data_IF_310014890831
#
_entry.id   IF_310014890831
#
_cell.length_a   1.000
_cell.length_b   1.000
_cell.length_c   1.000
_cell.angle_alpha   90.00
_cell.angle_beta   90.00
_cell.angle_gamma   90.00
#
_symmetry.space_group_name_H-M   'P 1'
#
loop_
_entity.id
_entity.type
_entity.pdbx_description
1 polymer ?
#
# COMPACT_ATOMS: atom_id res chain seq x y z
N UNK A 1 14.11 12.70 -36.27
CA UNK A 1 13.81 12.55 -34.73
C UNK A 1 12.47 13.32 -34.98
N UNK A 2 12.14 12.19 -34.73
CA UNK A 2 10.51 12.79 -33.76
C UNK A 2 10.31 13.65 -32.43
N UNK A 3 9.70 14.48 -32.06
CA UNK A 3 10.11 15.17 -31.06
C UNK A 3 9.83 14.45 -29.53
N UNK A 4 10.33 14.49 -28.73
CA UNK A 4 9.60 13.81 -27.77
C UNK A 4 8.45 14.28 -27.48
N UNK A 5 8.44 15.37 -27.54
CA UNK A 5 6.50 15.72 -27.56
C UNK A 5 5.34 15.07 -27.81
N UNK A 6 6.00 14.61 -28.90
CA UNK A 6 4.94 13.80 -29.68
C UNK A 6 4.44 12.15 -29.76
N UNK A 7 5.82 11.62 -29.07
CA UNK A 7 6.00 10.09 -28.71
C UNK A 7 4.73 9.18 -27.97
N UNK A 8 3.40 8.39 -28.27
CA UNK A 8 2.65 8.10 -27.42
C UNK A 8 3.33 7.05 -26.61
N UNK A 9 2.91 6.38 -25.11
CA UNK A 9 2.92 5.74 -24.11
C UNK A 9 3.71 4.10 -24.97
N UNK A 10 2.98 4.10 -25.42
CA UNK A 10 3.15 1.99 -25.76
C UNK A 10 4.22 2.66 -27.07
N UNK A 11 4.54 3.21 -27.91
CA UNK A 11 5.84 3.79 -28.66
C UNK A 11 7.35 3.99 -27.63
N UNK A 12 7.09 4.16 -26.50
CA UNK A 12 8.00 5.01 -25.56
C UNK A 12 8.71 3.87 -24.65
N UNK A 13 7.67 3.00 -25.04
CA UNK A 13 8.13 1.87 -23.67
C UNK A 13 8.42 0.91 -25.13
N UNK A 14 8.28 0.65 -25.93
CA UNK A 14 8.91 -0.30 -27.31
C UNK A 14 10.22 0.11 -27.63
N UNK A 15 10.37 1.27 -27.62
CA UNK A 15 11.96 2.29 -27.48
C UNK A 15 12.62 2.10 -26.76
N UNK A 16 12.07 1.98 -25.19
CA UNK A 16 12.96 1.94 -24.28
C UNK A 16 13.85 0.28 -24.10
N UNK A 17 12.59 -0.67 -24.39
CA UNK A 17 13.04 -1.87 -24.78
C UNK A 17 14.10 -2.56 -25.32
N UNK A 18 13.80 -1.95 -26.76
CA UNK A 18 14.74 -2.19 -27.88
C UNK A 18 16.06 -1.33 -27.36
N UNK A 19 15.87 -0.21 -26.57
CA UNK A 19 17.70 0.62 -26.09
C UNK A 19 18.12 -0.52 -25.56
N UNK A 20 17.62 -0.94 -24.24
CA UNK A 20 18.06 -1.76 -22.69
C UNK A 20 18.69 -3.22 -23.71
N UNK A 21 17.71 -3.86 -24.33
CA UNK A 21 17.97 -4.82 -24.82
C UNK A 21 19.49 -4.78 -25.82
N UNK A 22 19.67 -3.64 -26.89
CA UNK A 22 20.88 -3.50 -27.57
C UNK A 22 21.82 -2.96 -26.90
N UNK A 23 21.86 -2.25 -25.52
CA UNK A 23 23.13 -2.20 -24.91
C UNK A 23 23.69 -3.34 -24.33
N UNK A 24 23.44 -4.18 -24.39
CA UNK A 24 24.30 -5.66 -23.45
C UNK A 24 23.81 -5.98 -22.03
N UNK A 25 22.69 -4.87 -21.56
CA UNK A 25 22.77 -4.61 -20.49
C UNK A 25 21.45 -6.37 -20.11
N UNK A 26 21.12 -7.22 -20.31
CA UNK A 26 20.93 -8.77 -20.55
C UNK A 26 19.19 -7.73 -21.18
N UNK A 27 18.23 -9.22 -21.51
CA UNK A 27 17.01 -8.82 -21.36
C UNK A 27 16.01 -8.33 -20.52
N UNK A 28 15.25 -7.37 -20.22
CA UNK A 28 14.55 -7.30 -19.58
C UNK A 28 13.06 -7.35 -19.88
N UNK A 29 11.87 -7.71 -19.34
CA UNK A 29 10.88 -7.97 -19.31
C UNK A 29 9.97 -6.83 -20.11
N UNK A 30 8.74 -6.38 -20.49
CA UNK A 30 7.90 -5.40 -20.98
C UNK A 30 7.46 -5.01 -19.67
N UNK A 31 7.21 -5.21 -18.57
CA UNK A 31 6.43 -4.53 -17.46
C UNK A 31 8.31 -3.85 -17.09
N UNK A 32 8.75 -4.46 -16.93
CA UNK A 32 9.72 -3.54 -16.20
C UNK A 32 10.40 -2.57 -17.47
N UNK A 33 10.40 -2.38 -18.58
CA UNK A 33 10.49 -1.38 -19.48
C UNK A 33 9.17 -0.43 -19.28
N UNK A 34 7.92 -0.71 -19.33
CA UNK A 34 6.70 0.04 -18.84
C UNK A 34 7.27 1.11 -17.94
N UNK A 35 7.44 0.39 -16.78
CA UNK A 35 7.92 1.22 -15.29
C UNK A 35 8.49 1.89 -15.36
N UNK A 36 9.61 1.50 -15.86
CA UNK A 36 10.88 2.93 -16.04
C UNK A 36 10.32 3.89 -17.00
N UNK A 37 9.80 3.58 -18.21
CA UNK A 37 9.19 4.73 -18.83
C UNK A 37 8.03 5.65 -18.01
N UNK A 38 7.02 4.65 -17.60
CA UNK A 38 6.17 5.41 -16.44
C UNK A 38 6.37 6.60 -15.27
N UNK A 39 7.76 6.17 -15.25
CA UNK A 39 8.76 7.04 -13.75
C UNK A 39 9.21 8.14 -14.89
N UNK A 40 9.22 8.40 -16.17
CA UNK A 40 10.32 9.69 -16.61
C UNK A 40 9.42 10.74 -16.58
N UNK A 41 8.59 10.45 -17.24
CA UNK A 41 7.37 11.64 -17.07
C UNK A 41 5.71 11.37 -16.57
N UNK A 42 5.27 12.73 -16.58
CA UNK A 42 3.76 12.46 -16.66
C UNK A 42 2.83 12.38 -17.87
N UNK A 43 2.67 11.02 -17.73
CA UNK A 43 1.35 10.34 -18.98
C UNK A 43 0.24 10.54 -18.42
N UNK A 44 -0.50 11.08 -17.62
CA UNK A 44 -1.85 11.09 -16.86
C UNK A 44 -2.64 11.79 -17.67
N UNK A 45 -4.26 10.62 -17.83
CA UNK A 45 -5.32 11.19 -18.14
C UNK A 45 -6.20 11.56 -17.37
N UNK A 46 -5.75 11.62 -16.26
CA UNK A 46 -6.51 12.20 -15.48
C UNK A 46 -6.00 13.49 -14.56
N UNK A 47 -5.32 14.34 -15.18
CA UNK A 47 -5.49 15.82 -15.13
C UNK A 47 -3.43 16.01 -14.46
N UNK A 48 -3.33 16.99 -13.70
CA UNK A 48 -1.68 17.14 -13.74
C UNK A 48 -1.81 16.36 -12.38
N UNK A 49 -0.34 16.87 -11.64
CA UNK A 49 -0.02 16.40 -10.53
C UNK A 49 -0.27 18.08 -9.55
N UNK A 50 -0.22 18.86 -9.66
CA UNK A 50 -0.78 20.27 -9.12
C UNK A 50 -2.42 20.07 -8.86
N UNK A 51 -3.37 19.27 -10.20
CA UNK A 51 -4.96 19.30 -9.61
C UNK A 51 -4.88 17.37 -8.62
N UNK A 52 -3.94 16.58 -8.86
CA UNK A 52 -3.70 15.81 -8.08
C UNK A 52 -3.45 16.29 -6.27
N UNK A 53 -2.46 17.09 -5.98
CA UNK A 53 -2.08 17.55 -5.21
C UNK A 53 -3.46 18.51 -4.48
N UNK A 54 -4.18 19.09 -4.95
CA UNK A 54 -5.30 19.94 -4.55
C UNK A 54 -6.97 19.33 -4.54
N UNK A 55 -6.59 18.75 -4.97
CA UNK A 55 -7.56 17.04 -4.40
C UNK A 55 -7.28 16.17 -3.23
N UNK A 56 -6.15 15.80 -3.32
CA UNK A 56 -5.75 15.43 -1.75
C UNK A 56 -6.15 15.95 -0.44
N UNK A 57 -5.33 17.65 -0.96
CA UNK A 57 -5.64 18.32 0.22
C UNK A 57 -6.84 18.81 0.59
N UNK A 58 -7.87 18.72 -0.26
CA UNK A 58 -9.38 18.49 -0.53
C UNK A 58 -9.78 17.77 0.34
N UNK A 59 -9.15 16.62 0.31
CA UNK A 59 -9.77 15.31 1.12
C UNK A 59 -9.11 15.56 2.70
N UNK A 60 -7.93 16.15 2.96
CA UNK A 60 -7.36 16.31 3.90
C UNK A 60 -8.71 17.49 4.75
N UNK A 61 -8.71 18.40 4.41
CA UNK A 61 -9.35 19.56 4.96
C UNK A 61 -11.04 18.99 4.85
N UNK A 62 -11.48 18.24 4.41
CA UNK A 62 -12.78 17.49 4.33
C UNK A 62 -13.00 16.52 5.52
N UNK A 63 -11.80 16.06 6.07
CA UNK A 63 -12.39 15.18 7.00
C UNK A 63 -12.68 15.42 8.36
N UNK A 64 -13.48 14.69 9.10
CA UNK A 64 -14.17 15.30 10.37
C UNK A 64 -13.38 14.63 11.38
N UNK A 65 -12.66 13.80 11.24
CA UNK A 65 -12.10 13.24 12.42
C UNK A 65 -10.84 13.79 13.27
N UNK A 66 -11.51 13.36 14.38
CA UNK A 66 -10.50 14.02 15.71
C UNK A 66 -9.41 12.98 16.74
N UNK A 67 -8.19 13.69 16.57
CA UNK A 67 -7.78 12.02 17.70
C UNK A 67 -7.24 13.32 18.42
N UNK A 68 -7.22 12.54 19.67
CA UNK A 68 -6.99 12.30 21.03
C UNK A 68 -6.09 11.49 21.56
N UNK A 69 -4.63 12.07 22.55
CA UNK A 69 -4.40 10.95 23.32
C UNK A 69 -5.20 10.81 24.33
N UNK A 70 -5.36 9.58 24.98
CA UNK A 70 -5.84 9.65 26.13
C UNK A 70 -4.77 8.32 27.07
N UNK A 71 -4.89 8.09 28.54
CA UNK A 71 -4.39 6.79 28.91
C UNK A 71 -4.92 5.89 28.78
N UNK A 72 -4.12 4.39 28.45
CA UNK A 72 -4.57 3.00 28.57
C UNK A 72 -5.84 2.81 29.02
N UNK A 73 -6.14 3.10 30.51
CA UNK A 73 -6.96 2.95 31.39
C UNK A 73 -8.21 3.38 30.93
N UNK A 74 -8.16 4.20 30.09
CA UNK A 74 -9.33 4.97 29.03
C UNK A 74 -9.99 4.72 28.07
N UNK A 75 -9.22 3.32 27.36
CA UNK A 75 -9.43 2.81 26.12
C UNK A 75 -10.40 1.96 26.22
N UNK A 76 -12.01 2.02 26.01
CA UNK A 76 -13.02 1.11 26.35
C UNK A 76 -12.43 0.04 25.58
N UNK A 77 -12.93 -1.22 26.19
CA UNK A 77 -12.98 -2.47 25.31
C UNK A 77 -11.67 -2.57 25.52
N UNK A 78 -10.61 -2.02 26.67
CA UNK A 78 -8.98 -2.40 26.15
C UNK A 78 -8.63 -2.28 27.74
N UNK A 79 -7.82 -3.49 28.11
CA UNK A 79 -7.57 -4.03 29.55
C UNK A 79 -6.38 -3.93 29.91
N UNK A 80 -5.66 -4.07 31.01
CA UNK A 80 -4.22 -5.09 31.00
C UNK A 80 -4.74 -6.25 31.59
N UNK A 81 -4.11 -7.18 30.98
CA UNK A 81 -4.22 -8.79 31.75
C UNK A 81 -3.65 -8.68 33.17
N UNK A 82 -4.21 -8.91 33.94
CA UNK A 82 -3.48 -9.08 35.30
C UNK A 82 -2.24 -10.48 35.81
N UNK A 83 -2.83 -11.18 34.85
CA UNK A 83 -1.58 -12.17 34.78
C UNK A 83 -0.38 -12.02 33.82
N UNK A 84 -0.67 -11.32 32.90
CA UNK A 84 0.87 -11.73 32.10
C UNK A 84 1.23 -9.78 31.75
N UNK A 85 -0.01 -8.82 32.45
CA UNK A 85 0.93 -7.32 32.18
C UNK A 85 0.78 -7.59 30.16
N UNK A 86 -0.28 -8.28 30.07
CA UNK A 86 -1.05 -7.60 28.18
C UNK A 86 -1.69 -6.33 28.41
N UNK A 87 -1.51 -6.07 27.42
CA UNK A 87 -2.68 -5.25 27.05
C UNK A 87 -3.26 -5.78 25.85
N UNK A 88 -4.68 -5.64 25.82
CA UNK A 88 -5.35 -6.46 25.18
C UNK A 88 -7.11 -6.24 24.73
N UNK A 89 -7.72 -6.13 23.46
CA UNK A 89 -9.14 -5.92 23.76
C UNK A 89 -10.17 -7.08 23.95
N UNK A 90 -11.48 -6.40 24.76
CA UNK A 90 -12.27 -7.74 25.28
C UNK A 90 -12.51 -8.61 24.73
N UNK A 91 -13.01 -8.44 22.72
CA UNK A 91 -13.31 -9.32 22.07
C UNK A 91 -12.15 -10.62 21.22
N UNK A 92 -10.83 -10.41 22.03
CA UNK A 92 -9.49 -11.03 21.65
C UNK A 92 -9.25 -10.70 19.88
N UNK A 93 -9.72 -9.29 19.34
CA UNK A 93 -9.82 -8.90 18.18
C UNK A 93 -8.94 -8.10 18.07
N UNK A 94 -8.04 -7.89 16.53
CA UNK A 94 -7.22 -6.14 16.90
C UNK A 94 -6.25 -6.71 16.95
N UNK A 95 -5.33 -6.20 18.09
CA UNK A 95 -4.04 -6.64 18.21
C UNK A 95 -3.65 -6.54 20.15
N UNK A 96 -2.62 -6.91 20.74
CA UNK A 96 -2.10 -7.19 21.49
C UNK A 96 -0.71 -6.54 21.91
N UNK A 97 -1.14 -5.73 22.91
CA UNK A 97 0.35 -5.08 23.40
C UNK A 97 1.59 -6.65 24.38
N UNK A 98 2.00 -7.36 23.85
CA UNK A 98 2.99 -8.05 24.47
C UNK A 98 4.32 -7.86 24.91
N UNK A 99 5.11 -8.59 25.08
CA UNK A 99 6.34 -8.41 25.28
C UNK A 99 7.41 -9.86 25.14
N UNK A 100 8.44 -9.29 24.43
CA UNK A 100 9.30 -10.05 23.83
C UNK A 100 10.76 -9.40 24.73
N UNK A 101 11.58 -10.81 25.19
CA UNK A 101 12.95 -10.94 25.14
C UNK A 101 13.55 -11.52 23.89
N UNK A 102 14.73 -10.74 23.42
CA UNK A 102 15.41 -11.10 22.77
C UNK A 102 17.09 -11.18 22.94
N UNK A 103 17.68 -12.75 23.44
CA UNK A 103 19.01 -13.62 23.90
C UNK A 103 19.81 -13.82 22.47
N UNK A 104 21.16 -13.87 22.72
CA UNK A 104 21.81 -14.23 22.27
C UNK A 104 22.14 -13.18 20.55
N UNK A 105 22.32 -11.76 20.93
CA UNK A 105 22.73 -11.25 20.02
C UNK A 105 23.86 -10.43 19.98
N UNK A 106 24.65 -11.46 20.09
CA UNK A 106 26.40 -11.18 20.04
C UNK A 106 27.04 -10.05 19.30
N UNK A 107 26.36 -9.40 18.31
CA UNK A 107 26.82 -8.85 17.11
C UNK A 107 26.14 -7.43 17.81
N UNK A 108 25.00 -7.41 18.84
CA UNK A 108 24.31 -5.80 18.68
C UNK A 108 25.56 -5.25 19.81
N UNK A 109 24.89 -3.71 20.21
CA UNK A 109 25.67 -3.08 21.51
C UNK A 109 25.28 -3.77 22.73
N UNK A 110 23.92 -4.33 23.04
CA UNK A 110 23.39 -5.25 23.98
C UNK A 110 24.04 -6.48 24.28
N UNK A 111 24.99 -7.31 23.17
CA UNK A 111 25.82 -8.24 23.24
C UNK A 111 25.08 -9.71 23.66
N UNK A 112 25.57 -10.47 24.41
CA UNK A 112 24.35 -11.88 25.07
C UNK A 112 24.00 -11.51 26.28
N UNK A 113 23.45 -10.09 26.57
CA UNK A 113 22.44 -9.98 27.77
C UNK A 113 21.32 -9.60 27.19
N UNK A 114 21.10 -9.31 25.77
CA UNK A 114 19.80 -9.43 25.21
C UNK A 114 18.98 -8.46 25.91
N UNK A 115 17.62 -7.92 25.30
CA UNK A 115 16.87 -7.44 25.95
C UNK A 115 15.48 -7.27 25.91
N UNK A 116 14.74 -6.70 26.47
CA UNK A 116 13.11 -6.85 26.71
C UNK A 116 12.64 -5.29 25.41
N UNK A 117 11.66 -5.65 25.15
CA UNK A 117 10.79 -4.92 24.88
C UNK A 117 9.05 -5.05 24.22
N UNK A 118 8.11 -4.18 24.62
CA UNK A 118 7.06 -4.28 23.89
C UNK A 118 7.10 -4.23 22.64
N UNK A 119 5.98 -5.23 22.35
CA UNK A 119 5.59 -5.65 20.56
C UNK A 119 3.94 -5.49 20.44
N UNK A 120 3.72 -5.40 19.17
CA UNK A 120 2.18 -5.67 18.94
C UNK A 120 2.48 -6.75 18.08
N UNK A 121 1.29 -7.67 18.74
CA UNK A 121 1.12 -8.91 18.34
C UNK A 121 -0.38 -8.77 17.25
N UNK A 122 -0.25 -9.35 16.09
CA UNK A 122 -1.89 -9.32 15.65
C UNK A 122 -2.46 -10.29 15.66
N UNK A 123 -3.91 -11.06 15.84
CA UNK A 123 -4.38 -12.34 16.12
C UNK A 123 -4.25 -13.17 14.31
N UNK A 124 -3.44 -13.94 15.03
CA UNK A 124 -3.04 -15.50 13.50
C UNK A 124 -1.58 -14.74 13.01
N UNK A 125 -1.21 -13.66 12.74
CA UNK A 125 0.18 -13.22 12.35
C UNK A 125 -0.10 -12.71 11.36
N UNK A 126 -1.03 -12.82 10.54
CA UNK A 126 -1.50 -12.96 9.13
C UNK A 126 -2.31 -11.67 9.58
N UNK A 127 -1.91 -10.46 8.53
CA UNK A 127 -2.62 -8.99 8.09
C UNK A 127 -3.15 -9.19 7.74
N UNK A 128 -2.81 -8.99 6.16
CA UNK A 128 -4.19 -8.81 5.58
C UNK A 128 -3.41 -8.33 3.81
N UNK A 129 -4.46 -8.29 3.24
CA UNK A 129 -4.17 -7.65 1.91
C UNK A 129 -4.31 -6.15 1.80
N UNK A 130 -3.05 -6.03 1.15
CA UNK A 130 -2.88 -4.84 0.25
C UNK A 130 -2.76 -4.69 -0.93
N UNK A 131 -4.01 -4.35 -1.83
CA UNK A 131 -4.39 -4.23 -2.93
C UNK A 131 -4.43 -3.20 -3.71
N UNK A 132 -3.33 -3.31 -4.73
CA UNK A 132 -3.06 -1.81 -5.83
C UNK A 132 -3.78 -2.16 -7.03
N UNK A 133 -4.66 -1.55 -7.68
CA UNK A 133 -5.19 -1.69 -9.09
C UNK A 133 -4.56 -0.92 -9.82
N UNK A 134 -4.52 -1.21 -10.88
CA UNK A 134 -3.82 -0.93 -12.19
C UNK A 134 -4.96 -1.44 -13.88
N UNK A 135 -4.98 0.19 -14.39
CA UNK A 135 -5.49 -0.15 -15.58
C UNK A 135 -4.95 0.52 -16.36
N UNK A 136 -5.20 0.35 -17.56
CA UNK A 136 -4.20 1.03 -18.98
C UNK A 136 -5.77 1.98 -19.30
N UNK A 137 -5.31 3.01 -19.51
CA UNK A 137 -6.12 4.50 -20.28
C UNK A 137 -5.92 4.98 -21.70
N UNK A 138 -6.24 4.74 -22.98
CA UNK A 138 -5.32 4.82 -23.74
C UNK A 138 -4.16 4.40 -24.13
N UNK A 139 -3.99 3.03 -23.65
CA UNK A 139 -2.61 2.46 -23.59
C UNK A 139 -1.57 2.88 -22.06
N UNK A 140 -1.93 4.10 -21.41
CA UNK A 140 -1.30 4.64 -20.67
C UNK A 140 -1.73 3.82 -19.28
N UNK A 141 -0.71 3.17 -18.34
CA UNK A 141 -1.19 2.96 -17.19
C UNK A 141 -1.36 3.87 -15.72
N UNK A 142 -2.36 3.41 -14.81
CA UNK A 142 -2.85 4.45 -14.15
C UNK A 142 -2.83 3.21 -12.49
N UNK A 143 -2.54 3.85 -11.49
CA UNK A 143 -3.03 3.28 -10.64
C UNK A 143 -3.96 3.83 -9.73
N UNK A 144 -5.10 2.93 -9.23
CA UNK A 144 -6.05 3.52 -8.10
C UNK A 144 -5.70 3.36 -6.78
N UNK A 145 -5.81 5.19 -6.22
CA UNK A 145 -5.13 5.14 -5.21
C UNK A 145 -6.63 5.95 -4.23
N UNK A 146 -6.24 5.70 -3.25
CA UNK A 146 -7.48 6.10 -1.97
C UNK A 146 -6.70 7.06 -1.26
N UNK A 147 -7.72 8.15 -0.97
CA UNK A 147 -7.14 9.09 0.22
C UNK A 147 -8.11 8.63 1.40
N UNK A 148 -6.53 7.75 2.61
CA UNK A 148 -7.50 7.16 3.22
C UNK A 148 -7.37 7.94 4.58
N UNK A 149 -8.69 8.03 5.31
CA UNK A 149 -8.42 8.35 6.80
C UNK A 149 -8.16 7.30 7.69
N UNK A 150 -6.56 7.88 8.97
CA UNK A 150 -6.52 6.14 9.57
C UNK A 150 -5.98 7.48 11.01
N UNK A 151 -6.60 7.28 11.79
CA UNK A 151 -6.25 8.07 13.34
C UNK A 151 -4.71 7.88 13.69
N UNK A 152 -3.92 7.14 12.98
CA UNK A 152 -2.29 7.15 13.13
C UNK A 152 -1.69 7.82 11.85
N UNK A 153 -1.95 8.43 11.07
CA UNK A 153 -1.51 9.03 10.15
C UNK A 153 -1.28 10.04 10.36
N UNK A 154 -0.06 10.49 9.95
CA UNK A 154 0.29 11.67 9.94
C UNK A 154 -0.23 13.21 8.38
N UNK A 155 -0.97 14.21 9.75
CA UNK A 155 -2.30 14.82 8.98
C UNK A 155 -3.48 14.33 8.63
N UNK A 156 -3.87 13.09 9.39
CA UNK A 156 -4.83 11.94 9.41
C UNK A 156 -5.05 11.45 7.79
N UNK A 157 -5.43 11.90 6.85
CA UNK A 157 -5.33 11.22 5.77
C UNK A 157 -4.25 11.07 4.56
N UNK A 158 -3.73 9.50 4.25
CA UNK A 158 -2.61 9.52 3.61
C UNK A 158 -3.15 8.83 2.19
N UNK A 159 -2.23 8.89 1.14
CA UNK A 159 -2.32 8.03 0.09
C UNK A 159 -1.97 6.63 0.37
N UNK A 160 -3.20 6.04 -0.48
CA UNK A 160 -3.24 4.47 0.22
C UNK A 160 -3.62 3.29 -0.79
N UNK A 161 -2.83 2.35 -0.95
CA UNK A 161 -3.58 1.39 -2.12
C UNK A 161 -5.17 1.44 -1.94
N UNK A 162 -5.77 1.46 -3.60
CA UNK A 162 -7.22 0.85 -3.66
C UNK A 162 -7.92 -0.01 -2.24
N UNK A 163 -7.42 -1.26 -2.15
CA UNK A 163 -7.91 -1.93 -0.70
C UNK A 163 -6.77 -2.36 0.00
N UNK A 164 -6.92 -2.15 1.44
CA UNK A 164 -6.51 -2.20 2.78
C UNK A 164 -7.42 -3.38 3.83
N UNK A 165 -7.27 -4.29 3.65
CA UNK A 165 -7.99 -5.30 4.29
C UNK A 165 -7.41 -6.42 5.32
N UNK A 166 -7.66 -6.63 6.60
CA UNK A 166 -7.34 -7.81 7.51
C UNK A 166 -7.84 -9.02 6.44
N UNK A 167 -7.29 -10.09 7.09
CA UNK A 167 -8.20 -11.28 6.59
C UNK A 167 -9.15 -11.63 7.51
N UNK A 168 -9.48 -11.44 8.62
CA UNK A 168 -10.61 -11.35 9.65
C UNK A 168 -12.10 -10.42 9.04
N UNK A 169 -11.48 -9.05 7.90
CA UNK A 169 -12.57 -8.39 7.71
C UNK A 169 -12.90 -8.86 5.93
N UNK A 170 -12.03 -9.53 5.40
CA UNK A 170 -12.33 -10.16 4.16
C UNK A 170 -13.12 -11.27 4.21
N UNK A 171 -13.35 -12.38 5.39
CA UNK A 171 -13.78 -13.32 5.87
C UNK A 171 -15.20 -13.10 5.94
N UNK A 172 -15.10 -11.68 6.40
CA UNK A 172 -16.55 -11.20 6.91
C UNK A 172 -16.94 -12.24 7.97
N UNK A 173 -15.82 -12.17 9.41
CA UNK A 173 -16.07 -12.76 10.91
C UNK A 173 -16.62 -11.95 11.48
N UNK A 174 -17.22 -10.69 11.16
CA UNK A 174 -17.71 -9.87 11.77
C UNK A 174 -19.16 -9.44 11.17
N UNK A 175 -19.25 -9.81 10.48
CA UNK A 175 -21.08 -9.80 9.59
C UNK A 175 -21.00 -8.39 8.47
N UNK A 176 -19.66 -7.65 8.23
CA UNK A 176 -20.04 -6.50 7.78
C UNK A 176 -19.87 -6.73 6.32
N UNK A 177 -20.21 -5.70 5.01
CA UNK A 177 -20.19 -5.79 3.77
C UNK A 177 -18.17 -6.41 3.57
N UNK A 178 -18.18 -6.94 2.30
CA UNK A 178 -16.80 -6.32 2.06
C UNK A 178 -16.25 -5.33 1.81
N UNK A 179 -14.84 -4.86 1.86
CA UNK A 179 -14.13 -3.72 1.65
C UNK A 179 -14.52 -3.10 0.20
N UNK A 180 -14.64 -1.76 -0.58
CA UNK A 180 -14.34 -1.47 -1.31
C UNK A 180 -13.35 -1.94 -2.11
N UNK A 181 -13.33 -2.86 -3.27
CA UNK A 181 -12.74 -3.63 -4.05
C UNK A 181 -12.13 -5.01 -3.93
N UNK A 182 -12.16 -4.89 -3.03
CA UNK A 182 -11.71 -6.00 -2.54
C UNK A 182 -12.06 -8.12 -3.34
N UNK A 183 -13.28 -7.55 -4.16
CA UNK A 183 -13.61 -8.44 -5.23
C UNK A 183 -12.07 -8.88 -6.27
N UNK A 184 -11.27 -7.79 -6.25
CA UNK A 184 -10.33 -8.09 -7.35
C UNK A 184 -9.48 -8.52 -6.71
N UNK A 185 -9.40 -9.00 -5.42
CA UNK A 185 -8.19 -9.40 -4.33
C UNK A 185 -8.68 -10.91 -3.88
N UNK A 186 -9.96 -11.34 -3.83
CA UNK A 186 -10.55 -11.96 -2.61
C UNK A 186 -12.24 -12.43 -3.21
N UNK A 187 -12.17 -13.92 -3.23
CA UNK A 187 -11.38 -14.65 -2.26
C UNK A 187 -10.12 -15.25 -3.30
N UNK A 188 -10.49 -15.17 -4.93
CA UNK A 188 -9.42 -15.40 -5.83
C UNK A 188 -9.74 -14.17 -7.05
N UNK A 189 -8.55 -13.71 -7.26
CA UNK A 189 -8.05 -12.82 -8.80
C UNK A 189 -9.40 -13.11 -9.63
N UNK A 190 -9.90 -12.25 -10.41
CA UNK A 190 -10.85 -12.43 -11.41
C UNK A 190 -9.48 -12.92 -12.95
N UNK A 191 -10.25 -14.20 -13.49
CA UNK A 191 -9.39 -14.40 -14.45
C UNK A 191 -9.50 -13.88 -15.78
N UNK A 192 -9.88 -12.59 -15.67
CA UNK A 192 -9.81 -11.70 -16.94
C UNK A 192 -8.39 -10.59 -16.76
N UNK A 193 -8.74 -10.45 -15.07
CA UNK A 193 -7.60 -9.64 -14.63
C UNK A 193 -6.28 -10.06 -14.62
N UNK A 194 -5.09 -9.45 -14.64
CA UNK A 194 -3.64 -9.78 -14.58
C UNK A 194 -2.91 -9.23 -13.00
N UNK A 195 -2.76 -10.58 -12.59
CA UNK A 195 -1.76 -10.42 -11.66
C UNK A 195 -0.35 -9.82 -12.19
N UNK A 196 -0.05 -8.70 -11.10
CA UNK A 196 1.67 -7.95 -11.80
C UNK A 196 2.45 -8.76 -11.04
N UNK A 197 2.21 -8.35 -9.38
CA UNK A 197 3.00 -9.20 -8.14
C UNK A 197 2.32 -9.81 -7.06
N UNK A 198 2.53 -10.58 -6.41
CA UNK A 198 1.90 -11.34 -5.26
C UNK A 198 2.70 -11.84 -4.46
N UNK A 199 3.38 -11.03 -3.42
CA UNK A 199 4.22 -11.47 -2.25
C UNK A 199 3.53 -11.26 -0.99
N UNK A 200 4.21 -12.14 -0.13
CA UNK A 200 4.13 -11.45 0.86
C UNK A 200 4.95 -10.94 1.79
N UNK A 201 5.16 -9.81 2.45
CA UNK A 201 6.51 -9.17 3.07
C UNK A 201 5.43 -9.41 4.45
N UNK A 202 7.10 -9.06 5.42
CA UNK A 202 7.12 -8.57 6.73
C UNK A 202 6.74 -6.90 7.08
N UNK A 203 6.54 -6.67 7.83
CA UNK A 203 6.19 -4.92 8.49
C UNK A 203 7.06 -5.24 9.15
N UNK A 204 7.17 -3.71 10.25
CA UNK A 204 8.36 -3.56 11.25
C UNK A 204 8.77 -4.27 11.94
N UNK A 205 9.55 -4.97 11.99
CA UNK A 205 9.92 -6.35 13.09
C UNK A 205 10.52 -5.51 14.50
N UNK A 206 10.76 -4.52 14.60
CA UNK A 206 10.76 -3.69 15.61
C UNK A 206 9.48 -3.58 16.39
N UNK A 207 8.79 -3.21 15.95
CA UNK A 207 7.51 -3.05 16.50
C UNK A 207 6.19 -3.95 16.38
N UNK A 208 6.59 -4.94 15.06
CA UNK A 208 5.15 -6.06 14.99
C UNK A 208 5.51 -7.15 15.09
N UNK A 209 5.40 -7.91 16.18
CA UNK A 209 5.19 -9.60 15.72
C UNK A 209 5.14 -10.20 15.19
N UNK A 210 6.08 -10.81 13.87
CA UNK A 210 5.98 -11.78 13.20
C UNK A 210 5.38 -11.10 12.03
N UNK A 211 4.37 -10.29 12.34
CA UNK A 211 3.50 -9.95 11.27
C UNK A 211 4.10 -9.81 9.47
N UNK A 212 2.96 -10.14 9.05
CA UNK A 212 2.94 -10.36 7.64
C UNK A 212 1.89 -9.96 6.82
N UNK A 213 1.92 -8.96 5.76
CA UNK A 213 0.82 -8.86 4.90
C UNK A 213 1.01 -9.24 3.37
N UNK A 214 -0.10 -9.48 2.58
CA UNK A 214 -0.05 -10.14 1.23
C UNK A 214 -0.41 -8.97 0.29
N UNK A 215 0.70 -8.13 -0.51
CA UNK A 215 1.04 -7.05 -1.62
C UNK A 215 0.39 -7.57 -3.00
N UNK A 216 -0.74 -7.49 -3.26
CA UNK A 216 -1.02 -7.90 -4.84
C UNK A 216 -1.27 -6.47 -5.63
N UNK A 217 -0.48 -6.63 -6.62
CA UNK A 217 -0.76 -5.62 -7.69
C UNK A 217 -1.37 -6.29 -8.98
N UNK A 218 -2.98 -6.26 -8.98
CA UNK A 218 -3.94 -6.52 -10.01
C UNK A 218 -3.69 -5.46 -11.38
N UNK A 219 -4.23 -5.57 -13.01
CA UNK A 219 -3.84 -4.88 -13.82
C UNK A 219 -5.73 -5.25 -14.45
N UNK A 220 -6.49 -4.62 -13.93
CA UNK A 220 -7.63 -4.44 -15.09
C UNK A 220 -7.69 -4.69 -16.82
N UNK A 221 -8.73 -5.40 -16.91
CA UNK A 221 -9.54 -5.16 -18.39
C UNK A 221 -9.26 -4.09 -18.84
N UNK A 222 -8.78 -3.28 -20.22
CA UNK A 222 -9.04 -1.73 -20.17
C UNK A 222 -10.55 -1.54 -20.67
N UNK A 223 -11.38 -2.02 -21.09
CA UNK A 223 -12.83 -2.24 -20.68
C UNK A 223 -13.85 -2.24 -19.19
N UNK A 224 -12.89 -2.84 -18.30
CA UNK A 224 -13.46 -2.59 -16.85
C UNK A 224 -13.61 -1.42 -16.55
N UNK A 225 -15.04 -0.91 -16.17
CA UNK A 225 -15.62 0.12 -15.70
C UNK A 225 -15.40 -0.27 -14.21
N UNK A 226 -15.38 1.13 -13.55
CA UNK A 226 -15.35 0.94 -11.82
C UNK A 226 -15.54 2.61 -11.72
N UNK A 227 -16.88 2.14 -10.39
CA UNK A 227 -17.42 3.48 -9.96
C UNK A 227 -16.12 3.41 -8.62
N UNK A 228 -15.83 4.89 -8.67
CA UNK A 228 -15.10 5.83 -7.88
C UNK A 228 -15.96 6.50 -7.10
N UNK A 229 -15.69 6.48 -5.43
CA UNK A 229 -16.02 7.73 -4.50
C UNK A 229 -14.81 8.24 -4.92
N UNK A 230 -15.34 10.13 -4.44
CA UNK A 230 -14.44 10.93 -4.08
C UNK A 230 -13.09 11.06 -3.47
N UNK A 231 -13.08 9.67 -2.63
CA UNK A 231 -11.89 9.47 -2.19
C UNK A 231 -10.45 8.84 -3.16
N UNK A 232 -11.35 8.05 -4.02
CA UNK A 232 -10.37 8.04 -5.34
C UNK A 232 -9.69 8.66 -6.29
N UNK A 233 -8.52 8.50 -6.59
CA UNK A 233 -8.46 8.62 -8.10
C UNK A 233 -7.44 7.91 -8.68
N UNK A 234 -7.70 8.07 -9.43
CA UNK A 234 -6.31 7.33 -10.93
C UNK A 234 -5.56 8.77 -11.03
N UNK A 235 -4.25 7.40 -11.05
CA UNK A 235 -2.92 8.94 -10.88
C UNK A 235 -2.09 7.74 -11.94
N UNK A 236 -0.71 8.56 -12.57
CA UNK A 236 0.04 7.82 -12.83
C UNK A 236 1.23 7.86 -12.38
N UNK A 237 2.26 6.41 -12.58
CA UNK A 237 3.21 5.99 -11.65
C UNK A 237 4.29 7.33 -11.43
N UNK A 238 4.62 8.18 -12.74
CA UNK A 238 4.95 9.43 -12.27
C UNK A 238 4.51 10.34 -11.01
N UNK A 239 3.29 10.73 -10.89
CA UNK A 239 2.47 10.87 -10.18
C UNK A 239 2.78 10.70 -8.44
N UNK A 240 2.30 9.69 -8.31
CA UNK A 240 2.63 8.80 -7.43
C UNK A 240 4.46 9.07 -6.64
N UNK A 241 5.46 8.96 -8.03
CA UNK A 241 6.28 8.94 -6.94
C UNK A 241 6.71 10.24 -6.95
N UNK A 242 6.52 11.61 -7.68
CA UNK A 242 6.24 13.12 -7.62
C UNK A 242 5.93 13.15 -5.67
N UNK A 243 4.95 12.26 -5.45
CA UNK A 243 4.23 12.92 -4.15
C UNK A 243 4.64 11.97 -3.26
N UNK A 244 5.85 10.99 -3.20
CA UNK A 244 7.21 10.54 -2.49
C UNK A 244 7.59 11.70 -1.91
N UNK A 245 8.06 12.77 -2.50
CA UNK A 245 8.59 13.68 -2.01
C UNK A 245 8.02 14.94 -0.43
N UNK A 246 6.27 14.61 -0.91
CA UNK A 246 5.99 15.30 0.06
C UNK A 246 5.82 14.95 1.46
N UNK A 247 5.77 15.66 2.45
CA UNK A 247 5.96 15.64 3.52
C UNK A 247 4.74 14.15 4.12
N UNK A 248 5.36 13.05 4.49
CA UNK A 248 4.53 11.84 4.96
C UNK A 248 3.13 11.80 3.78
N UNK A 249 2.92 12.07 2.74
CA UNK A 249 1.56 11.84 1.84
C UNK A 249 1.29 10.71 1.59
N UNK A 250 1.93 10.16 1.23
CA UNK A 250 1.93 8.67 0.62
C UNK A 250 2.09 7.88 2.06
N UNK A 251 1.35 6.82 2.31
CA UNK A 251 1.39 5.70 3.19
C UNK A 251 2.16 4.53 2.77
N UNK A 252 3.05 4.10 3.86
CA UNK A 252 3.82 2.66 3.61
C UNK A 252 3.74 2.16 3.01
N UNK A 253 2.11 1.74 2.61
CA UNK A 253 2.05 0.31 2.17
C UNK A 253 1.48 0.38 0.28
N UNK A 254 1.47 1.93 0.14
CA UNK A 254 1.36 2.51 -1.19
C UNK A 254 2.99 2.54 -2.02
N UNK A 255 3.93 3.34 -1.30
CA UNK A 255 5.28 3.30 -1.41
C UNK A 255 5.80 1.63 -1.99
N UNK A 256 5.52 0.72 -0.69
CA UNK A 256 5.97 -0.50 -1.04
C UNK A 256 5.04 -1.26 -1.77
N UNK A 257 4.07 -1.12 -2.35
CA UNK A 257 3.49 -1.78 -3.52
C UNK A 257 4.57 -1.22 -5.07
N UNK A 258 3.90 -0.12 -4.87
CA UNK A 258 5.08 0.51 -5.99
C UNK A 258 6.14 0.28 -6.79
N UNK A 259 7.12 -0.10 -4.88
CA UNK A 259 8.26 -0.72 -5.63
C UNK A 259 8.28 -2.15 -5.71
N UNK A 260 7.29 -2.99 -5.70
CA UNK A 260 7.23 -4.34 -6.04
C UNK A 260 7.13 -4.84 -7.97
N UNK A 261 6.69 -3.66 -8.55
CA UNK A 261 5.93 -3.41 -9.71
C UNK A 261 7.22 -3.08 -10.99
N UNK A 262 7.29 -4.61 -11.52
CA UNK A 262 8.21 -4.66 -12.67
C UNK A 262 9.96 -4.90 -12.02
N UNK A 263 9.92 -5.28 -11.01
CA UNK A 263 10.86 -5.93 -10.70
C UNK A 263 11.18 -7.22 -10.84
#
# INVERSE_FOLDING_TARGET
>A
MIPDSALEFPAAADRYLEAVTGAGFGSIDRLAAEVAVEGLRDWSRFGSLDEVRRWFLGQRAANPMTVTKIPIARCRGWHVDDATGYIRHDSGEFFAVEAVEVEMSATREVGAGGWCQPVMTQVGDDGGILGLVRRRFDGVPHYLVQAKAEPGNYGLVQLSPAMQATFSNLQRAHGGSLPTFAWFFYPEVPERCRVLADVWFSEDGGRLFNKRNRGMIVELPDDEEVELGDEFRWMSLWQIKQLFHEDAWVNPHLFRLISLIGV
#
